data_IF_303802709682
#
_entry.id   IF_303802709682
#
_cell.length_a   1.000
_cell.length_b   1.000
_cell.length_c   1.000
_cell.angle_alpha   90.00
_cell.angle_beta   90.00
_cell.angle_gamma   90.00
#
_symmetry.space_group_name_H-M   'P 1'
#
loop_
_entity.id
_entity.type
_entity.pdbx_description
1 polymer ?
#
# COMPACT_ATOMS: atom_id res chain seq x y z
N UNK A 1 -38.05 6.25 2.31
CA UNK A 1 -37.05 4.92 2.75
C UNK A 1 -36.25 5.15 1.17
N UNK A 2 -35.02 5.62 1.84
CA UNK A 2 -34.29 5.44 1.00
C UNK A 2 -33.23 4.22 1.16
N UNK A 3 -33.01 3.60 0.27
CA UNK A 3 -32.36 2.28 -0.08
C UNK A 3 -30.73 2.78 -0.69
N UNK A 4 -29.90 2.86 0.27
CA UNK A 4 -28.49 3.06 -0.12
C UNK A 4 -27.53 2.08 -0.02
N UNK A 5 -27.33 0.98 -1.13
CA UNK A 5 -26.44 -0.18 -0.79
C UNK A 5 -26.27 -0.61 -2.30
N UNK A 6 -26.17 0.71 -3.27
CA UNK A 6 -25.20 0.50 -4.08
C UNK A 6 -23.61 0.74 -4.56
N UNK A 7 -23.00 1.05 -3.68
CA UNK A 7 -21.62 1.66 -3.75
C UNK A 7 -20.50 0.57 -3.51
N UNK A 8 -21.12 -0.40 -3.22
CA UNK A 8 -20.04 -1.84 -2.98
C UNK A 8 -19.72 -2.27 -4.28
N UNK A 9 -20.79 -2.44 -5.44
CA UNK A 9 -20.80 -3.39 -6.29
C UNK A 9 -19.92 -3.01 -7.24
N UNK A 10 -19.65 -1.64 -7.60
CA UNK A 10 -18.55 -0.80 -8.61
C UNK A 10 -17.65 -0.96 -8.67
N UNK A 11 -16.97 -1.86 -7.77
CA UNK A 11 -15.83 -1.85 -7.33
C UNK A 11 -15.12 -3.12 -7.86
N UNK A 12 -15.72 -3.93 -8.22
CA UNK A 12 -14.87 -5.74 -8.39
C UNK A 12 -15.58 -5.44 -10.19
N UNK A 13 -16.03 -4.73 -10.67
CA UNK A 13 -16.02 -4.49 -12.18
C UNK A 13 -15.59 -3.69 -12.91
N UNK A 14 -14.55 -2.85 -12.60
CA UNK A 14 -13.82 -2.08 -13.13
C UNK A 14 -12.51 -2.16 -13.30
N UNK A 15 -12.14 -2.91 -14.55
CA UNK A 15 -10.52 -1.91 -15.18
C UNK A 15 -10.49 -0.72 -15.10
N UNK A 16 -10.49 0.16 -13.89
CA UNK A 16 -10.38 1.68 -13.40
C UNK A 16 -8.98 1.64 -13.14
N UNK A 17 -8.69 2.74 -13.05
CA UNK A 17 -6.71 2.96 -12.57
C UNK A 17 -7.29 2.42 -10.93
N UNK A 18 -6.05 2.02 -10.48
CA UNK A 18 -5.51 1.81 -9.31
C UNK A 18 -6.09 2.33 -8.12
N UNK A 19 -7.03 1.51 -7.36
CA UNK A 19 -7.35 2.48 -6.31
C UNK A 19 -6.42 2.46 -5.24
N UNK A 20 -6.45 4.02 -4.81
CA UNK A 20 -5.40 4.65 -4.05
C UNK A 20 -5.87 3.67 -2.46
N UNK A 21 -4.72 2.92 -1.98
CA UNK A 21 -5.19 2.34 -0.75
C UNK A 21 -4.41 3.11 0.19
N UNK A 22 -5.53 3.49 1.46
CA UNK A 22 -4.67 4.33 2.35
C UNK A 22 -4.27 3.39 3.43
N UNK A 23 -2.97 3.22 3.95
CA UNK A 23 -2.61 2.20 4.69
C UNK A 23 -2.92 2.62 6.28
N UNK A 24 -3.71 4.03 6.60
CA UNK A 24 -4.07 4.32 7.94
C UNK A 24 -5.23 3.59 7.98
N UNK A 25 -5.92 3.21 7.13
CA UNK A 25 -7.33 2.64 7.23
C UNK A 25 -7.36 1.25 7.47
N UNK A 26 -6.47 0.38 7.26
CA UNK A 26 -6.14 -0.94 7.13
C UNK A 26 -5.66 -1.24 8.67
N UNK A 27 -5.98 -2.50 9.37
CA UNK A 27 -5.63 -3.40 10.23
C UNK A 27 -4.27 -3.13 11.08
N UNK A 28 -3.79 -2.88 12.01
CA UNK A 28 -2.68 -2.68 12.43
C UNK A 28 -1.63 -3.91 11.81
N UNK A 29 -1.84 -5.11 11.70
CA UNK A 29 -0.59 -5.81 10.81
C UNK A 29 -0.19 -5.91 9.77
N UNK A 30 -1.59 -5.47 9.18
CA UNK A 30 -1.09 -5.24 7.48
C UNK A 30 -0.30 -3.73 7.45
N UNK A 31 -1.01 -2.49 8.12
CA UNK A 31 -0.32 -1.50 8.06
C UNK A 31 1.20 -1.37 8.11
N UNK A 32 1.49 -2.02 9.29
CA UNK A 32 2.93 -2.87 9.48
C UNK A 32 3.85 -3.26 8.04
N UNK A 33 2.94 -4.05 7.64
CA UNK A 33 3.76 -4.87 6.66
C UNK A 33 4.07 -4.12 5.15
N UNK A 34 3.01 -3.34 5.44
CA UNK A 34 2.66 -2.42 4.00
C UNK A 34 3.62 -1.18 4.17
N UNK A 35 4.26 -0.11 5.69
CA UNK A 35 5.48 0.39 5.51
C UNK A 35 6.77 -0.39 5.93
N UNK A 36 7.12 -1.60 6.57
CA UNK A 36 8.23 -2.60 6.12
C UNK A 36 8.52 -2.47 4.59
N UNK A 37 7.69 -2.79 3.89
CA UNK A 37 7.95 -2.95 2.45
C UNK A 37 7.82 -1.59 1.62
N UNK A 38 7.06 -0.46 2.01
CA UNK A 38 7.12 0.80 1.31
C UNK A 38 8.23 1.48 1.51
N UNK A 39 8.85 1.39 3.13
CA UNK A 39 9.97 2.24 3.69
C UNK A 39 11.19 1.53 3.70
N UNK A 40 10.89 0.12 4.83
CA UNK A 40 12.07 -0.98 4.82
C UNK A 40 12.95 -1.53 3.26
N UNK A 41 12.64 -1.64 2.23
CA UNK A 41 12.89 -2.57 1.35
C UNK A 41 13.66 -1.15 0.43
N UNK A 42 13.32 -0.12 0.49
CA UNK A 42 13.97 1.30 -0.40
C UNK A 42 15.04 1.85 0.95
N UNK A 43 15.32 1.53 2.10
CA UNK A 43 15.91 1.64 2.95
C UNK A 43 17.41 1.16 3.05
N UNK A 44 17.07 -0.42 3.13
CA UNK A 44 18.19 -1.36 2.89
C UNK A 44 19.16 -1.12 1.38
N UNK A 45 18.13 -1.34 0.34
CA UNK A 45 18.63 -0.84 -1.08
C UNK A 45 19.86 0.45 -0.59
N UNK A 46 19.10 1.59 -0.68
CA UNK A 46 20.02 2.30 -0.12
C UNK A 46 21.22 2.18 0.75
N UNK A 47 21.19 1.79 1.73
CA UNK A 47 22.27 1.20 2.34
C UNK A 47 23.40 0.06 1.95
N UNK A 48 22.78 -0.56 1.34
CA UNK A 48 23.75 -1.01 0.26
C UNK A 48 24.38 -0.16 -0.93
N UNK A 49 23.32 0.51 -1.64
CA UNK A 49 24.49 1.34 -2.72
C UNK A 49 25.40 2.11 -1.68
N UNK A 50 24.88 2.69 -0.67
CA UNK A 50 26.16 3.52 -0.14
C UNK A 50 27.26 3.01 0.41
N UNK A 51 27.10 1.38 1.11
CA UNK A 51 27.88 0.82 1.44
C UNK A 51 29.15 0.61 0.43
N UNK A 52 28.61 0.04 -0.83
CA UNK A 52 29.31 -0.35 -2.39
C UNK A 52 30.69 0.22 -2.31
N UNK A 53 30.65 1.36 -2.39
CA UNK A 53 32.34 2.32 -2.52
C UNK A 53 32.92 2.01 -1.65
N UNK A 54 32.76 1.66 -0.37
CA UNK A 54 33.68 0.90 0.60
C UNK A 54 33.89 -0.52 0.89
N UNK A 55 33.98 -0.92 -0.47
CA UNK A 55 34.39 -2.56 -0.72
C UNK A 55 35.59 -2.39 -1.69
#
# INVERSE_FOLDING_TARGET
MKHTDSKQSERIEAGGPPQRVDLQSLPALIRYIGYAVVYGIPLIVSALILISPFK
#
